data_IF_312977256860
#
_entry.id   IF_312977256860
#
_cell.length_a   1.000
_cell.length_b   1.000
_cell.length_c   1.000
_cell.angle_alpha   90.00
_cell.angle_beta   90.00
_cell.angle_gamma   90.00
#
_symmetry.space_group_name_H-M   'P 1'
#
loop_
_entity.id
_entity.type
_entity.pdbx_description
1 polymer ?
#
# COMPACT_ATOMS: atom_id res chain seq x y z
N UNK A 1 -1.83 -7.69 25.76
CA UNK A 1 -0.75 -8.58 25.06
C UNK A 1 -1.07 -10.34 25.15
N UNK A 2 -0.94 -11.19 24.20
CA UNK A 2 -1.40 -12.34 24.42
C UNK A 2 -0.29 -13.03 23.21
N UNK A 3 0.72 -14.15 24.12
CA UNK A 3 1.32 -14.74 23.05
C UNK A 3 1.13 -16.26 23.50
N UNK A 4 1.62 -17.09 22.39
CA UNK A 4 2.08 -18.62 22.44
C UNK A 4 3.18 -18.75 22.45
N UNK A 5 4.03 -19.44 23.81
CA UNK A 5 5.41 -19.47 23.73
C UNK A 5 5.50 -20.50 24.15
N UNK A 6 7.06 -21.40 23.32
CA UNK A 6 7.15 -22.99 23.96
C UNK A 6 8.53 -22.57 24.62
N UNK A 7 8.32 -23.45 25.73
CA UNK A 7 9.71 -23.17 27.16
C UNK A 7 9.91 -24.41 27.16
N UNK A 8 11.09 -24.92 26.44
CA UNK A 8 11.41 -26.07 26.32
C UNK A 8 10.08 -27.23 25.64
N UNK A 9 10.12 -28.23 26.28
CA UNK A 9 9.10 -29.27 25.51
C UNK A 9 7.56 -28.46 25.63
N UNK A 10 7.25 -27.65 26.22
CA UNK A 10 6.27 -27.22 26.83
C UNK A 10 5.27 -25.96 26.10
N UNK A 11 4.40 -25.98 25.35
CA UNK A 11 3.92 -24.70 24.87
C UNK A 11 2.81 -24.11 26.15
N UNK A 12 3.12 -22.99 26.14
CA UNK A 12 2.03 -22.10 27.32
C UNK A 12 1.81 -20.78 26.23
N UNK A 13 0.84 -20.16 27.10
CA UNK A 13 0.18 -18.74 26.44
C UNK A 13 0.87 -17.61 27.80
N UNK A 14 1.62 -16.82 27.68
CA UNK A 14 2.07 -15.87 27.86
C UNK A 14 1.24 -14.29 27.59
N UNK A 15 0.54 -14.30 28.91
CA UNK A 15 -0.38 -12.82 28.83
C UNK A 15 0.00 -11.87 29.46
N UNK A 16 0.05 -9.98 28.93
CA UNK A 16 0.47 -8.83 29.48
C UNK A 16 -0.83 -8.57 29.23
N UNK A 17 -1.47 -7.74 30.92
CA UNK A 17 -2.67 -6.72 30.95
C UNK A 17 -1.88 -5.35 31.33
N UNK A 18 -2.74 -4.70 31.32
CA UNK A 18 -2.30 -2.69 31.71
C UNK A 18 -2.79 -2.95 33.33
N UNK A 19 -1.21 -2.85 33.72
CA UNK A 19 -0.75 -2.83 35.14
C UNK A 19 -0.46 -3.51 35.47
N UNK A 20 0.75 -4.82 34.49
CA UNK A 20 1.90 -5.07 34.64
C UNK A 20 3.21 -4.81 34.72
N UNK A 21 4.52 -5.17 35.39
CA UNK A 21 5.53 -3.95 35.31
C UNK A 21 6.50 -3.50 33.99
N UNK A 22 5.72 -3.37 33.24
CA UNK A 22 6.27 -2.94 31.82
C UNK A 22 6.68 -1.28 32.17
N UNK A 23 7.68 -1.07 32.47
CA UNK A 23 8.27 0.26 32.23
C UNK A 23 8.64 0.81 30.86
N UNK A 24 8.17 1.54 30.99
CA UNK A 24 8.46 2.66 29.29
C UNK A 24 10.50 2.81 29.15
N UNK A 25 10.39 2.21 28.14
CA UNK A 25 12.02 2.36 27.29
C UNK A 25 12.12 3.90 26.68
N UNK A 26 13.44 4.16 26.20
CA UNK A 26 14.14 5.52 25.80
C UNK A 26 12.80 5.62 24.40
N UNK A 27 12.82 6.51 24.24
CA UNK A 27 11.83 7.28 23.29
C UNK A 27 12.23 6.14 21.70
N UNK A 28 11.21 6.03 21.09
CA UNK A 28 11.36 5.57 19.79
C UNK A 28 12.49 6.20 19.32
N UNK A 29 13.51 5.97 18.20
CA UNK A 29 14.22 6.34 17.44
C UNK A 29 13.43 6.75 15.73
N UNK A 30 13.62 8.48 15.49
CA UNK A 30 13.43 8.85 14.12
C UNK A 30 12.82 7.30 12.95
N UNK A 31 13.65 6.52 13.03
CA UNK A 31 13.25 5.25 12.05
C UNK A 31 13.61 3.69 12.72
N UNK A 32 12.61 3.16 12.56
CA UNK A 32 12.76 1.80 13.11
C UNK A 32 13.92 0.68 13.00
N UNK A 33 14.51 0.95 11.73
CA UNK A 33 16.02 0.86 10.82
C UNK A 33 16.54 1.82 10.13
N UNK A 34 18.25 1.32 10.25
CA UNK A 34 18.98 2.13 9.59
C UNK A 34 18.78 1.52 8.10
N UNK A 35 18.29 1.10 7.59
CA UNK A 35 17.61 0.45 6.03
C UNK A 35 16.83 1.72 5.73
N UNK A 36 15.43 1.68 6.41
CA UNK A 36 14.84 2.70 6.25
C UNK A 36 15.36 3.99 6.32
N UNK A 37 15.92 4.77 6.91
CA UNK A 37 16.94 6.06 7.13
C UNK A 37 17.57 6.42 6.15
N UNK A 38 18.60 5.04 5.65
CA UNK A 38 18.81 5.44 4.55
C UNK A 38 18.60 5.46 3.17
N UNK A 39 17.42 4.15 3.30
CA UNK A 39 16.18 4.85 2.09
C UNK A 39 15.54 6.56 1.59
N UNK A 40 14.88 6.27 3.14
CA UNK A 40 14.67 8.08 3.25
C UNK A 40 15.59 9.12 2.79
N UNK A 41 17.33 9.58 3.27
CA UNK A 41 18.05 9.95 2.74
C UNK A 41 18.76 9.85 1.45
N UNK A 42 18.49 8.42 1.10
CA UNK A 42 19.05 8.65 -0.80
C UNK A 42 17.91 8.58 -1.62
N UNK A 43 16.39 8.76 -1.21
CA UNK A 43 15.35 8.99 -2.21
C UNK A 43 15.27 10.53 -1.86
N UNK A 44 15.34 11.23 -0.95
CA UNK A 44 15.37 12.84 -1.14
C UNK A 44 16.63 13.16 -1.33
N UNK A 45 17.64 12.27 -1.92
CA UNK A 45 18.49 12.93 -2.95
C UNK A 45 18.39 12.66 -4.31
N UNK A 46 17.21 11.75 -4.41
CA UNK A 46 17.57 11.29 -5.98
C UNK A 46 16.12 11.73 -6.35
N UNK A 47 15.31 12.10 -5.83
CA UNK A 47 13.65 12.50 -6.43
C UNK A 47 13.90 13.68 -5.57
N UNK A 48 14.02 14.85 -5.76
CA UNK A 48 13.97 16.08 -4.55
C UNK A 48 12.40 16.48 -5.21
N UNK A 49 11.52 16.48 -6.47
CA UNK A 49 10.07 16.89 -6.77
C UNK A 49 9.47 15.40 -5.71
N UNK A 50 10.11 14.74 -5.16
CA UNK A 50 8.94 14.14 -4.34
C UNK A 50 9.45 14.66 -2.66
N UNK A 51 7.51 14.11 -2.08
CA UNK A 51 7.44 14.03 -0.60
C UNK A 51 7.55 12.68 -0.42
N UNK A 52 8.53 11.92 1.07
CA UNK A 52 8.22 10.88 1.45
C UNK A 52 7.92 10.98 3.21
N UNK A 53 6.74 10.63 3.03
CA UNK A 53 5.99 10.51 4.06
C UNK A 53 6.05 9.00 4.83
N UNK A 54 6.60 9.10 6.15
CA UNK A 54 7.19 8.59 7.34
C UNK A 54 5.72 7.46 7.90
N UNK A 55 5.31 6.69 8.44
CA UNK A 55 4.58 6.36 8.89
C UNK A 55 3.16 6.80 8.40
N UNK A 56 2.84 6.68 7.23
CA UNK A 56 1.76 7.05 6.83
C UNK A 56 0.62 6.58 7.66
N UNK A 57 -1.20 7.12 7.69
CA UNK A 57 -2.21 6.76 8.01
C UNK A 57 -2.47 5.21 7.19
N UNK A 58 -2.46 4.36 8.36
CA UNK A 58 -3.19 3.08 7.75
C UNK A 58 -4.01 2.98 6.74
N UNK A 59 -4.26 2.02 5.82
CA UNK A 59 -5.20 1.60 4.64
C UNK A 59 -6.07 0.84 4.76
N UNK A 60 -7.20 1.31 4.59
CA UNK A 60 -7.97 0.11 4.54
C UNK A 60 -7.89 -0.19 3.65
N UNK A 61 -8.20 -1.47 3.67
CA UNK A 61 -8.09 -2.66 2.61
C UNK A 61 -8.83 -3.71 2.40
N UNK A 62 -9.89 -4.39 2.18
CA UNK A 62 -10.48 -5.22 2.09
C UNK A 62 -10.85 -5.94 3.11
N UNK A 63 -11.62 -5.44 4.57
CA UNK A 63 -11.64 -6.62 5.91
C UNK A 63 -10.36 -6.64 6.92
N UNK A 64 -9.15 -5.55 6.20
CA UNK A 64 -7.84 -5.78 6.77
C UNK A 64 -7.42 -3.84 7.19
N UNK A 65 -6.21 -3.42 7.73
CA UNK A 65 -5.80 -2.73 7.56
C UNK A 65 -4.24 -2.73 7.48
N UNK A 66 -3.62 -1.93 6.42
CA UNK A 66 -1.93 -2.11 6.17
C UNK A 66 -1.60 -0.69 6.53
N UNK A 67 -0.30 -1.24 7.04
CA UNK A 67 0.66 0.24 7.61
C UNK A 67 1.48 -0.09 6.73
N UNK A 68 1.86 0.55 5.92
CA UNK A 68 3.32 0.61 5.06
C UNK A 68 4.31 1.68 5.80
N UNK A 69 5.49 1.59 5.50
CA UNK A 69 6.22 2.09 6.56
C UNK A 69 6.04 3.79 5.83
N UNK A 70 6.25 3.79 4.39
CA UNK A 70 6.62 5.23 3.39
C UNK A 70 5.07 5.19 2.42
N UNK A 71 4.73 6.55 2.48
CA UNK A 71 4.17 6.85 1.08
C UNK A 71 5.09 8.27 0.25
N UNK A 72 5.12 7.74 -0.33
CA UNK A 72 5.87 8.22 -1.71
C UNK A 72 4.86 9.48 -2.47
N UNK A 73 5.00 10.31 -2.68
CA UNK A 73 3.45 11.67 -3.41
C UNK A 73 4.50 12.29 -3.91
N UNK A 74 4.26 12.83 -4.86
CA UNK A 74 4.58 14.08 -6.11
C UNK A 74 4.14 15.28 -5.37
N UNK A 75 5.15 16.12 -5.49
CA UNK A 75 4.64 17.17 -4.66
C UNK A 75 4.08 18.12 -5.56
N UNK A 76 3.84 18.24 -7.02
CA UNK A 76 3.06 18.68 -7.87
C UNK A 76 1.85 17.83 -8.74
N UNK A 77 1.93 16.61 -8.33
CA UNK A 77 0.85 15.47 -8.80
C UNK A 77 0.30 14.94 -7.52
N UNK A 78 -0.49 15.22 -6.98
CA UNK A 78 -1.08 14.11 -5.65
C UNK A 78 -1.78 12.66 -6.36
N UNK A 79 -1.82 12.39 -8.03
CA UNK A 79 -2.26 10.95 -8.52
C UNK A 79 -1.34 10.38 -8.36
N UNK A 80 -0.03 11.23 -8.80
CA UNK A 80 1.64 10.16 -8.58
C UNK A 80 1.81 9.93 -6.86
N UNK A 81 1.36 8.39 -6.65
CA UNK A 81 1.54 8.08 -5.69
C UNK A 81 1.19 6.88 -5.12
N UNK A 82 2.80 6.20 -4.50
CA UNK A 82 2.98 4.92 -3.96
C UNK A 82 3.10 5.14 -2.48
N UNK A 83 2.57 3.71 -2.03
CA UNK A 83 2.82 3.42 -0.62
C UNK A 83 4.29 2.79 -1.15
N UNK A 84 4.82 2.53 0.48
CA UNK A 84 6.17 1.64 0.51
C UNK A 84 6.42 0.83 1.29
N UNK A 85 6.47 -0.40 1.41
CA UNK A 85 6.59 -1.33 2.69
C UNK A 85 8.37 -2.07 2.44
N UNK A 86 9.49 -2.19 3.45
CA UNK A 86 10.64 -2.51 3.37
C UNK A 86 10.90 -3.83 4.29
N UNK A 87 10.33 -5.06 3.80
CA UNK A 87 10.55 -6.46 4.35
C UNK A 87 11.55 -6.49 4.52
N UNK A 88 12.23 -6.61 5.55
CA UNK A 88 13.30 -6.81 5.94
C UNK A 88 13.46 -8.58 6.06
N UNK A 89 12.73 -9.52 7.24
CA UNK A 89 12.51 -10.78 7.25
C UNK A 89 11.54 -11.06 7.17
N UNK A 90 11.40 -12.66 5.89
CA UNK A 90 10.20 -13.12 5.22
C UNK A 90 10.21 -14.75 4.94
N UNK A 91 9.62 -15.26 5.25
CA UNK A 91 9.60 -16.57 3.93
C UNK A 91 8.84 -16.63 3.10
N UNK A 92 8.90 -16.99 1.55
CA UNK A 92 8.19 -17.47 1.03
C UNK A 92 6.44 -17.75 1.17
N UNK A 93 6.00 -18.50 1.98
CA UNK A 93 4.84 -18.86 2.18
C UNK A 93 4.40 -17.41 2.98
N UNK A 94 4.89 -16.66 3.74
CA UNK A 94 5.05 -15.52 4.04
C UNK A 94 4.68 -14.64 3.20
N UNK A 95 5.44 -14.35 2.31
CA UNK A 95 5.31 -13.30 1.39
C UNK A 95 4.09 -13.37 0.55
N UNK A 96 3.78 -14.56 -0.26
CA UNK A 96 3.17 -15.13 -1.45
C UNK A 96 1.55 -15.00 -0.28
N UNK A 97 1.88 -14.88 0.83
CA UNK A 97 0.18 -14.45 1.67
C UNK A 97 0.22 -13.41 1.85
N UNK A 98 1.02 -12.53 1.72
CA UNK A 98 1.01 -10.91 2.35
C UNK A 98 0.38 -10.73 1.00
N UNK A 99 1.10 -11.28 -0.42
CA UNK A 99 0.75 -10.68 -1.95
C UNK A 99 -0.77 -10.66 -2.43
N UNK A 100 -1.52 -12.07 -1.54
CA UNK A 100 -2.38 -12.56 -1.98
C UNK A 100 -3.37 -11.68 -1.72
N UNK A 101 -3.36 -11.47 -0.24
CA UNK A 101 -3.72 -10.28 0.47
C UNK A 101 -4.12 -9.04 0.45
N UNK A 102 -2.81 -8.24 -0.33
CA UNK A 102 -2.35 -6.97 -1.18
C UNK A 102 -3.70 -7.12 -2.32
N UNK A 103 -3.50 -8.31 -3.17
CA UNK A 103 -4.10 -7.94 -4.75
C UNK A 103 -5.83 -8.26 -3.75
N UNK A 104 -6.09 -9.05 -3.07
CA UNK A 104 -7.68 -8.86 -3.01
C UNK A 104 -8.25 -7.67 -2.01
N UNK A 105 -7.19 -7.06 -1.10
CA UNK A 105 -7.38 -5.55 -0.81
C UNK A 105 -6.97 -4.63 -1.96
N UNK A 106 -7.25 -5.18 -3.48
CA UNK A 106 -7.31 -4.02 -4.41
C UNK A 106 -6.28 -3.04 -4.29
N UNK A 107 -5.07 -2.67 -3.67
CA UNK A 107 -4.26 -1.89 -3.28
C UNK A 107 -3.37 -1.61 -4.10
N UNK A 108 -3.11 -1.35 -4.92
CA UNK A 108 -1.89 -1.80 -6.34
C UNK A 108 -1.32 -0.74 -6.50
N UNK A 109 -1.18 0.23 -5.72
CA UNK A 109 -0.33 1.69 -5.81
C UNK A 109 0.93 1.01 -4.49
N UNK A 110 0.75 -0.38 -4.04
CA UNK A 110 1.86 -0.80 -2.95
C UNK A 110 3.05 -1.37 -3.31
N UNK A 111 4.45 -0.85 -3.18
CA UNK A 111 5.82 -1.36 -3.80
C UNK A 111 6.09 -1.60 -2.48
N UNK A 112 6.46 -3.47 -2.51
CA UNK A 112 6.98 -4.54 -1.49
C UNK A 112 8.62 -4.31 -1.74
N UNK A 113 9.47 -3.65 -1.22
CA UNK A 113 11.09 -3.94 -1.07
C UNK A 113 11.38 -5.12 -0.42
N UNK A 114 11.75 -6.38 -1.17
CA UNK A 114 11.82 -7.44 -0.59
C UNK A 114 13.79 -7.92 -0.11
N UNK A 115 14.17 -8.46 0.84
CA UNK A 115 15.42 -8.51 0.97
C UNK A 115 15.50 -10.04 0.37
N UNK A 116 16.36 -9.83 -1.00
CA UNK A 116 16.79 -11.13 -1.81
C UNK A 116 17.88 -12.01 -1.31
N UNK A 117 18.37 -11.35 0.02
CA UNK A 117 19.47 -12.55 0.71
C UNK A 117 18.84 -13.64 1.35
N UNK A 118 17.62 -13.26 1.60
CA UNK A 118 16.27 -14.41 2.36
C UNK A 118 15.57 -15.23 1.52
N UNK A 119 15.64 -14.83 0.59
CA UNK A 119 15.22 -15.65 -0.34
C UNK A 119 16.08 -17.20 -0.76
N UNK A 120 16.19 -17.84 0.61
CA UNK A 120 17.12 -19.05 0.52
C UNK A 120 16.94 -19.98 -0.36
N UNK A 121 17.74 -19.67 -1.18
CA UNK A 121 18.23 -20.79 -2.31
C UNK A 121 17.05 -20.23 -3.63
N UNK A 122 16.10 -20.14 -3.81
CA UNK A 122 15.02 -19.47 -5.21
C UNK A 122 14.58 -18.12 -5.03
N UNK A 123 14.59 -18.08 -6.34
CA UNK A 123 14.49 -16.58 -6.86
C UNK A 123 13.30 -16.74 -7.84
N UNK A 124 12.26 -16.99 -7.12
CA UNK A 124 11.27 -17.13 -7.65
C UNK A 124 9.99 -16.12 -6.71
N UNK A 125 10.29 -14.78 -6.65
CA UNK A 125 9.92 -13.76 -6.06
C UNK A 125 8.42 -13.32 -7.09
N UNK A 126 7.13 -13.51 -6.53
CA UNK A 126 5.50 -13.98 -7.26
C UNK A 126 6.08 -12.78 -8.35
N UNK A 127 5.28 -13.16 -9.48
CA UNK A 127 5.50 -12.26 -10.61
C UNK A 127 4.01 -11.45 -10.99
N UNK A 128 4.61 -10.25 -11.00
CA UNK A 128 2.83 -9.41 -10.79
C UNK A 128 2.49 -8.96 -9.95
N UNK A 129 3.21 -8.83 -8.43
CA UNK A 129 3.14 -7.68 -7.88
C UNK A 129 4.49 -6.56 -7.83
N UNK A 130 4.01 -5.59 -7.40
CA UNK A 130 5.19 -3.92 -7.04
C UNK A 130 5.89 -4.72 -6.45
N UNK A 131 7.43 -5.53 -6.89
CA UNK A 131 8.17 -5.75 -6.04
C UNK A 131 9.21 -5.81 -6.39
N UNK A 132 10.08 -5.07 -5.15
CA UNK A 132 11.45 -4.43 -5.50
C UNK A 132 12.60 -5.55 -4.68
N UNK A 133 13.15 -6.29 -5.43
CA UNK A 133 14.09 -6.99 -4.41
C UNK A 133 15.66 -5.80 -3.92
N UNK A 134 15.90 -6.14 -2.89
CA UNK A 134 16.90 -5.28 -2.67
C UNK A 134 17.90 -6.43 -2.00
N UNK A 135 19.35 -6.34 -1.52
CA UNK A 135 20.19 -6.74 -0.39
C UNK A 135 20.49 -6.36 0.76
N UNK A 136 21.45 -5.23 0.70
CA UNK A 136 21.84 -4.09 1.81
C UNK A 136 21.42 -2.87 1.80
N UNK A 137 20.58 -2.38 0.73
CA UNK A 137 20.31 -1.30 0.08
C UNK A 137 19.11 -0.91 -1.07
N UNK A 138 17.79 -0.24 -0.82
CA UNK A 138 17.29 -0.35 -1.68
C UNK A 138 17.59 0.20 -3.05
N UNK A 139 17.36 0.16 -4.16
CA UNK A 139 17.54 1.30 -5.05
C UNK A 139 15.94 2.28 -5.63
N UNK A 140 16.82 3.46 -5.25
CA UNK A 140 15.68 4.12 -5.37
C UNK A 140 15.13 4.54 -6.99
N UNK A 141 16.33 4.07 -8.07
CA UNK A 141 15.69 4.11 -9.02
C UNK A 141 14.59 2.74 -9.32
N UNK A 142 14.59 2.18 -9.35
CA UNK A 142 13.72 0.78 -9.38
C UNK A 142 12.49 1.32 -8.88
N UNK A 143 12.76 1.78 -7.49
CA UNK A 143 11.49 2.02 -6.75
C UNK A 143 10.62 3.37 -7.73
N UNK A 144 11.23 4.59 -8.60
CA UNK A 144 10.97 5.07 -9.04
C UNK A 144 10.03 4.71 -10.23
N UNK A 145 11.05 3.52 -11.29
CA UNK A 145 10.68 3.05 -12.12
C UNK A 145 9.16 2.61 -12.00
N UNK A 146 8.70 1.56 -10.85
CA UNK A 146 7.37 0.99 -10.60
C UNK A 146 6.90 2.10 -9.94
N UNK A 147 6.63 3.24 -9.93
CA UNK A 147 5.67 4.54 -9.60
C UNK A 147 5.35 4.47 -10.67
N UNK A 148 6.41 4.51 -11.60
CA UNK A 148 6.03 5.09 -13.03
C UNK A 148 5.00 3.88 -14.14
N UNK A 149 5.08 2.65 -13.89
CA UNK A 149 4.73 1.88 -14.00
C UNK A 149 3.20 1.46 -13.96
N UNK A 150 2.96 1.96 -12.12
CA UNK A 150 1.57 1.78 -11.66
C UNK A 150 0.95 2.88 -11.95
N UNK A 151 1.65 3.75 -12.32
CA UNK A 151 1.01 5.24 -13.08
C UNK A 151 0.72 4.93 -14.15
N UNK A 152 1.14 4.33 -15.30
CA UNK A 152 0.62 4.42 -16.44
C UNK A 152 -0.60 3.03 -16.50
N UNK A 153 -0.02 2.18 -15.87
CA UNK A 153 -1.78 1.44 -15.41
C UNK A 153 -2.91 1.63 -15.37
N UNK A 154 -2.54 2.68 -14.06
CA UNK A 154 -4.16 3.77 -13.68
C UNK A 154 -4.65 4.22 -15.10
N UNK A 155 -4.09 4.71 -15.77
CA UNK A 155 -4.16 5.43 -16.95
C UNK A 155 -4.75 4.80 -17.89
N UNK A 156 -4.37 3.85 -18.11
CA UNK A 156 -5.18 2.85 -19.38
C UNK A 156 -6.07 2.31 -19.43
N UNK A 157 -6.77 2.34 -18.11
CA UNK A 157 -7.75 1.68 -17.16
C UNK A 157 -9.05 2.99 -17.17
N UNK A 158 -8.89 4.10 -16.82
CA UNK A 158 -9.67 4.79 -17.06
C UNK A 158 -10.25 4.76 -18.06
N UNK A 159 -12.03 4.29 -17.74
CA UNK A 159 -13.05 4.04 -18.84
C UNK A 159 -13.36 5.53 -19.72
N UNK A 160 -12.91 5.16 -20.97
CA UNK A 160 -12.97 6.34 -21.91
C UNK A 160 -14.96 6.70 -21.16
N UNK A 161 -15.31 8.17 -21.05
CA UNK A 161 -16.10 8.22 -21.27
C UNK A 161 -17.19 8.39 -22.46
N UNK A 162 -17.85 7.03 -23.29
CA UNK A 162 -18.44 6.91 -23.80
C UNK A 162 -19.78 7.91 -24.12
N UNK A 163 -19.52 9.02 -24.78
CA UNK A 163 -20.68 9.99 -25.41
C UNK A 163 -21.60 8.95 -25.33
N UNK A 164 -22.99 9.31 -24.36
CA UNK A 164 -24.35 9.06 -24.36
C UNK A 164 -24.89 9.90 -25.36
N UNK A 165 -25.10 9.89 -26.60
CA UNK A 165 -25.65 10.60 -27.62
C UNK A 165 -27.42 10.81 -27.24
N UNK A 166 -27.46 12.19 -27.36
CA UNK A 166 -28.71 12.29 -26.68
C UNK A 166 -29.69 12.01 -27.61
N UNK A 167 -30.62 11.30 -26.83
CA UNK A 167 -31.89 10.62 -27.48
C UNK A 167 -33.14 11.79 -26.77
N UNK A 168 -33.80 12.65 -27.34
CA UNK A 168 -34.86 13.22 -26.87
C UNK A 168 -36.10 12.13 -26.23
N UNK A 169 -36.57 12.53 -24.55
CA UNK A 169 -38.13 12.16 -24.67
C UNK A 169 -39.16 12.78 -25.63
N UNK A 170 -39.93 11.75 -26.06
CA UNK A 170 -41.31 12.58 -26.34
C UNK A 170 -42.20 13.03 -24.93
N UNK A 171 -42.32 13.94 -24.74
CA UNK A 171 -43.40 14.45 -23.70
C UNK A 171 -45.05 13.99 -23.98
N UNK A 172 -45.32 12.73 -23.01
CA UNK A 172 -46.51 12.92 -23.31
C UNK A 172 -47.56 13.80 -22.63
N UNK A 173 -48.86 14.09 -23.70
CA UNK A 173 -49.94 15.04 -23.99
C UNK A 173 -50.98 15.28 -22.51
N UNK A 174 -50.24 16.43 -21.76
CA UNK A 174 -50.82 16.61 -20.68
C UNK A 174 -52.52 17.39 -21.51
N UNK A 175 -53.80 17.19 -21.26
CA UNK A 175 -54.71 17.35 -21.90
C UNK A 175 -55.49 18.48 -20.52
N UNK A 176 -55.55 19.63 -21.25
CA UNK A 176 -56.27 20.91 -20.32
C UNK A 176 -57.10 21.82 -21.05
N UNK A 177 -58.11 22.52 -20.75
CA UNK A 177 -59.38 23.48 -21.35
C UNK A 177 -60.40 22.99 -21.79
N UNK A 178 -61.11 23.58 -21.89
CA UNK A 178 -61.80 24.29 -20.94
C UNK A 178 -63.76 23.77 -20.78
N UNK A 179 -63.91 24.61 -19.52
CA UNK A 179 -65.39 25.00 -19.35
C UNK A 179 -65.66 26.08 -20.50
N UNK A 180 -66.82 26.25 -21.07
CA UNK A 180 -67.44 27.50 -20.75
C UNK A 180 -68.61 27.67 -21.38
N UNK A 181 -69.92 27.66 -21.91
CA UNK A 181 -70.52 28.58 -21.86
C UNK A 181 -71.37 29.39 -23.33
N UNK A 182 -72.67 28.29 -23.57
CA UNK A 182 -73.49 29.15 -24.50
C UNK A 182 -74.82 28.58 -24.31
#
# INVERSE_FOLDING_TARGET
LRADVELGDARQTLRIQPGDPVFPSAEPKRFDSKLEERFAADFAKAAPDWELIREPRAVPADGTLIFPDFLLQHRRDPARRAYLEIVGFWTEAYLATKLRRLTAANLRNLILCVDATRAAGRTDLPAGAAVVPFRRRVDVAQVLERIDRIGSEAQTRKPSLAKTDGSACPTVTEASRGRGRG
#
